data_IF_985662307813
#
_entry.id   IF_985662307813
#
_cell.length_a   1.000
_cell.length_b   1.000
_cell.length_c   1.000
_cell.angle_alpha   90.00
_cell.angle_beta   90.00
_cell.angle_gamma   90.00
#
_symmetry.space_group_name_H-M   'P 1'
#
loop_
_entity.id
_entity.type
_entity.pdbx_description
1 polymer ?
#
# COMPACT_ATOMS: atom_id res chain seq x y z
N UNK A 1 89.41 -24.09 -5.38
CA UNK A 1 87.92 -23.93 -4.45
C UNK A 1 87.20 -22.42 -5.31
N UNK A 2 85.98 -23.63 -5.78
CA UNK A 2 85.42 -22.62 -6.94
C UNK A 2 84.10 -22.88 -5.98
N UNK A 3 83.47 -21.52 -6.02
CA UNK A 3 82.02 -21.37 -5.28
C UNK A 3 81.21 -21.21 -6.43
N UNK A 4 80.23 -22.23 -6.58
CA UNK A 4 78.86 -22.17 -7.18
C UNK A 4 78.20 -21.27 -6.49
N UNK A 5 77.43 -20.01 -7.36
CA UNK A 5 76.42 -19.29 -6.84
C UNK A 5 75.23 -20.06 -8.00
N UNK A 6 73.87 -20.38 -6.94
CA UNK A 6 72.59 -20.76 -7.51
C UNK A 6 72.07 -19.62 -7.60
N UNK A 7 71.25 -18.90 -8.73
CA UNK A 7 70.55 -17.93 -8.92
C UNK A 7 69.22 -18.71 -9.01
N UNK A 8 68.08 -18.46 -8.18
CA UNK A 8 67.13 -18.92 -8.11
C UNK A 8 66.05 -17.98 -8.41
N UNK A 9 65.72 -18.50 -10.00
CA UNK A 9 64.40 -17.37 -10.69
C UNK A 9 63.45 -17.26 -9.78
N UNK A 10 62.38 -16.62 -8.96
CA UNK A 10 61.21 -16.81 -8.80
C UNK A 10 60.49 -16.06 -9.54
N UNK A 11 59.38 -17.32 -10.69
CA UNK A 11 58.60 -16.48 -11.36
C UNK A 11 57.15 -15.99 -10.21
N UNK A 12 57.19 -14.83 -10.53
CA UNK A 12 55.77 -13.84 -10.32
C UNK A 12 54.69 -14.68 -11.37
N UNK A 13 54.00 -15.69 -10.72
CA UNK A 13 52.94 -15.76 -11.38
C UNK A 13 51.52 -14.92 -11.01
N UNK A 14 51.27 -13.56 -11.97
CA UNK A 14 50.07 -12.79 -12.06
C UNK A 14 49.15 -13.50 -12.15
N UNK A 15 47.62 -13.96 -11.43
CA UNK A 15 47.05 -14.56 -11.36
C UNK A 15 45.88 -13.49 -11.49
N UNK A 16 45.84 -13.03 -12.98
CA UNK A 16 44.87 -11.94 -12.96
C UNK A 16 43.36 -12.25 -12.66
N UNK A 17 42.81 -11.99 -11.71
CA UNK A 17 41.28 -11.95 -11.45
C UNK A 17 40.39 -11.01 -12.25
N UNK A 18 39.99 -11.82 -13.41
CA UNK A 18 39.44 -11.45 -14.08
C UNK A 18 37.79 -11.34 -13.08
N UNK A 19 37.71 -10.49 -12.66
CA UNK A 19 36.27 -10.00 -12.07
C UNK A 19 35.16 -9.73 -13.29
N UNK A 20 34.52 -11.02 -13.28
CA UNK A 20 33.40 -11.04 -13.98
C UNK A 20 32.68 -10.21 -12.96
N UNK A 21 32.56 -9.12 -13.77
CA UNK A 21 30.72 -7.93 -13.28
C UNK A 21 29.80 -8.76 -14.04
N UNK A 22 28.74 -9.13 -13.17
CA UNK A 22 27.71 -9.75 -13.91
C UNK A 22 27.46 -8.76 -14.49
N UNK A 23 26.97 -8.07 -15.31
CA UNK A 23 26.18 -6.92 -15.59
C UNK A 23 24.62 -7.57 -15.87
N UNK A 24 24.13 -6.59 -14.96
CA UNK A 24 22.43 -6.64 -14.73
C UNK A 24 22.19 -6.97 -16.43
N UNK A 25 21.04 -8.31 -16.40
CA UNK A 25 20.57 -8.56 -17.73
C UNK A 25 20.53 -6.95 -17.87
N UNK A 26 20.55 -6.85 -19.06
CA UNK A 26 19.67 -5.36 -20.05
C UNK A 26 18.25 -5.50 -19.64
N UNK A 27 17.36 -4.92 -18.76
CA UNK A 27 15.94 -5.03 -19.11
C UNK A 27 15.49 -5.16 -20.81
N UNK A 28 14.68 -5.91 -21.15
CA UNK A 28 14.00 -6.25 -22.26
C UNK A 28 12.65 -5.34 -22.50
N UNK A 29 12.47 -4.28 -22.82
CA UNK A 29 11.06 -3.77 -22.77
C UNK A 29 10.45 -4.12 -23.83
N UNK A 30 10.73 -5.42 -24.82
CA UNK A 30 9.70 -6.18 -25.78
C UNK A 30 9.20 -7.33 -25.07
N UNK A 31 9.50 -7.32 -23.52
CA UNK A 31 8.69 -8.24 -22.63
C UNK A 31 7.10 -7.92 -22.30
N UNK A 32 6.68 -9.05 -22.27
CA UNK A 32 5.13 -8.57 -21.80
C UNK A 32 4.82 -8.07 -20.59
N UNK A 33 3.87 -7.00 -20.28
CA UNK A 33 3.94 -6.72 -18.65
C UNK A 33 3.02 -7.52 -18.02
N UNK A 34 3.99 -7.57 -16.33
CA UNK A 34 3.22 -8.58 -15.74
C UNK A 34 2.06 -7.19 -14.81
N UNK A 35 0.71 -7.29 -15.16
CA UNK A 35 0.04 -6.73 -14.37
C UNK A 35 -0.41 -7.26 -13.30
N UNK A 36 -0.36 -6.55 -12.00
CA UNK A 36 -1.01 -7.20 -10.89
C UNK A 36 -1.67 -6.38 -9.94
N UNK A 37 -2.91 -7.14 -9.99
CA UNK A 37 -4.06 -5.90 -9.34
C UNK A 37 -4.24 -7.00 -7.88
N UNK A 38 -5.16 -6.48 -7.05
CA UNK A 38 -6.04 -7.16 -5.95
C UNK A 38 -7.17 -7.58 -6.04
N UNK A 39 -7.54 -7.85 -4.80
CA UNK A 39 -9.06 -8.81 -4.75
C UNK A 39 -9.99 -8.09 -4.96
N UNK A 40 -11.28 -8.30 -5.45
CA UNK A 40 -12.67 -7.45 -5.75
C UNK A 40 -12.94 -7.13 -4.34
N UNK A 41 -12.74 -7.28 -2.99
CA UNK A 41 -12.94 -6.88 -1.98
C UNK A 41 -11.89 -5.48 -1.58
N UNK A 42 -11.08 -5.46 -2.19
CA UNK A 42 -9.97 -4.88 -1.71
C UNK A 42 -10.76 -3.37 -1.85
N UNK A 43 -10.78 -2.02 -1.07
CA UNK A 43 -10.53 -0.79 -1.07
C UNK A 43 -9.73 0.06 -1.50
N UNK A 44 -8.27 -0.38 -1.87
CA UNK A 44 -7.33 -0.21 -2.89
C UNK A 44 -7.45 -0.02 -4.02
N UNK A 45 -8.33 -1.57 -4.54
CA UNK A 45 -8.28 -1.38 -6.49
C UNK A 45 -9.81 -1.00 -6.33
N UNK A 46 -10.56 -0.61 -5.47
CA UNK A 46 -11.64 0.16 -6.17
C UNK A 46 -10.98 1.71 -5.94
N UNK A 47 -10.55 1.96 -5.00
CA UNK A 47 -10.50 2.99 -5.37
C UNK A 47 -9.18 4.03 -6.54
N UNK A 48 -8.41 2.54 -6.79
CA UNK A 48 -7.31 2.54 -8.15
C UNK A 48 -8.04 3.07 -9.32
N UNK A 49 -9.65 1.92 -9.46
CA UNK A 49 -9.77 2.00 -10.60
C UNK A 49 -10.68 3.21 -10.86
N UNK A 50 -11.18 3.28 -9.86
CA UNK A 50 -11.83 5.03 -10.47
C UNK A 50 -10.92 5.74 -10.59
N UNK A 51 -10.17 6.32 -9.81
CA UNK A 51 -8.85 7.07 -9.76
C UNK A 51 -8.86 7.30 -11.13
N UNK A 52 -8.14 6.37 -11.85
CA UNK A 52 -7.24 6.35 -13.22
C UNK A 52 -8.14 6.03 -14.02
N UNK A 53 -9.40 6.01 -13.95
CA UNK A 53 -10.92 5.97 -14.94
C UNK A 53 -10.28 4.48 -15.64
N UNK A 54 -9.78 3.28 -14.60
CA UNK A 54 -10.59 2.28 -15.36
C UNK A 54 -11.78 1.64 -15.38
N UNK A 55 -12.39 2.06 -14.06
CA UNK A 55 -13.56 1.63 -13.86
C UNK A 55 -14.91 2.73 -15.31
N UNK A 56 -15.41 1.81 -15.54
CA UNK A 56 -16.18 2.36 -16.81
C UNK A 56 -17.87 2.28 -16.74
N UNK A 57 -18.82 2.99 -16.96
CA UNK A 57 -20.52 2.98 -16.42
C UNK A 57 -21.09 2.29 -17.64
N UNK A 58 -21.32 0.89 -17.71
CA UNK A 58 -21.86 0.54 -18.55
C UNK A 58 -23.28 0.07 -18.52
N UNK A 59 -24.04 0.31 -18.95
CA UNK A 59 -25.72 0.29 -18.34
C UNK A 59 -26.31 0.64 -16.97
N UNK A 60 -25.88 1.70 -16.80
CA UNK A 60 -26.37 2.60 -15.64
C UNK A 60 -25.34 2.05 -14.42
N UNK A 61 -24.53 0.59 -14.55
CA UNK A 61 -23.29 -0.15 -13.79
C UNK A 61 -22.42 0.12 -13.88
N UNK A 62 -21.29 0.12 -12.77
CA UNK A 62 -19.75 1.19 -12.82
C UNK A 62 -19.25 -0.68 -12.99
N UNK A 63 -18.51 -1.19 -13.79
CA UNK A 63 -18.08 -2.10 -14.08
C UNK A 63 -16.22 -1.86 -14.51
N UNK A 64 -15.44 -2.46 -13.66
CA UNK A 64 -14.21 -2.64 -13.43
C UNK A 64 -13.80 -3.65 -14.61
N UNK A 65 -13.04 -2.54 -15.49
CA UNK A 65 -12.53 -2.89 -16.70
C UNK A 65 -10.79 -3.71 -16.42
N UNK A 66 -10.42 -3.76 -15.17
CA UNK A 66 -9.19 -4.35 -15.21
C UNK A 66 -8.96 -5.88 -16.24
N UNK A 67 -7.89 -6.10 -17.02
CA UNK A 67 -7.44 -7.65 -17.87
C UNK A 67 -7.73 -8.14 -16.90
N UNK A 68 -8.47 -9.07 -17.74
CA UNK A 68 -8.68 -10.72 -16.99
C UNK A 68 -7.37 -11.83 -17.22
N UNK A 69 -6.07 -10.87 -17.52
CA UNK A 69 -4.63 -11.60 -17.42
C UNK A 69 -3.92 -10.82 -16.00
N UNK A 70 -4.38 -10.62 -15.40
CA UNK A 70 -4.06 -9.59 -14.10
C UNK A 70 -3.61 -10.96 -12.75
N UNK A 71 -2.57 -10.43 -12.36
CA UNK A 71 -2.52 -11.94 -11.52
C UNK A 71 -3.04 -11.19 -9.88
N UNK A 72 -4.09 -11.57 -9.23
CA UNK A 72 -4.81 -10.97 -8.34
C UNK A 72 -3.81 -12.01 -7.05
N UNK A 73 -3.53 -10.48 -6.37
CA UNK A 73 -3.09 -10.63 -4.94
C UNK A 73 -3.88 -10.13 -3.87
N UNK A 74 -4.09 -10.88 -2.46
CA UNK A 74 -5.02 -10.53 -1.50
C UNK A 74 -5.01 -9.73 -0.43
N UNK A 75 -3.57 -9.12 -0.56
CA UNK A 75 -2.99 -8.15 0.73
C UNK A 75 -1.72 -7.09 -0.03
N UNK A 76 -1.68 -6.35 0.54
CA UNK A 76 -0.70 -5.42 0.00
C UNK A 76 0.86 -5.92 0.26
N UNK A 77 1.51 -6.96 1.17
CA UNK A 77 2.43 -7.69 1.24
C UNK A 77 2.91 -8.42 0.20
N UNK A 78 1.16 -9.23 -0.40
CA UNK A 78 1.43 -10.32 -1.40
C UNK A 78 1.99 -9.43 -2.42
N UNK A 79 1.40 -8.03 -2.68
CA UNK A 79 1.27 -7.52 -3.87
C UNK A 79 2.97 -6.90 -3.88
N UNK A 80 3.23 -6.37 -2.96
CA UNK A 80 4.90 -5.78 -2.86
C UNK A 80 5.64 -7.49 -3.36
N UNK A 81 5.57 -8.13 -2.67
CA UNK A 81 6.14 -9.00 -3.29
C UNK A 81 6.30 -9.94 -4.20
N UNK A 82 5.07 -9.99 -4.92
CA UNK A 82 5.05 -9.96 -5.96
C UNK A 82 5.09 -9.27 -7.05
N UNK A 83 5.68 -7.72 -7.19
CA UNK A 83 6.32 -7.32 -7.79
C UNK A 83 7.45 -6.91 -7.86
N UNK A 84 8.10 -6.72 -6.16
CA UNK A 84 9.55 -7.27 -5.82
C UNK A 84 10.35 -8.91 -6.46
N UNK A 85 9.70 -10.05 -6.72
CA UNK A 85 10.06 -11.07 -7.41
C UNK A 85 10.45 -11.03 -9.09
N UNK A 86 9.23 -9.81 -9.49
CA UNK A 86 9.48 -10.18 -11.06
C UNK A 86 9.59 -8.38 -11.78
N UNK A 87 10.60 -8.59 -12.53
CA UNK A 87 11.38 -7.19 -13.58
C UNK A 87 10.31 -6.53 -14.25
N UNK A 88 9.12 -7.23 -14.95
CA UNK A 88 8.38 -6.80 -15.76
C UNK A 88 7.13 -6.58 -14.98
N UNK A 89 6.74 -6.73 -13.47
CA UNK A 89 5.41 -6.75 -13.32
C UNK A 89 5.32 -5.00 -12.51
N UNK A 90 4.21 -4.61 -12.56
CA UNK A 90 3.73 -3.27 -12.10
C UNK A 90 2.14 -3.72 -11.59
N UNK A 91 2.13 -3.03 -10.31
CA UNK A 91 1.09 -2.95 -8.96
C UNK A 91 1.04 -1.53 -8.84
N UNK A 92 0.24 -1.47 -7.45
CA UNK A 92 -0.65 -0.45 -6.44
C UNK A 92 -0.32 -0.87 -4.96
N UNK A 93 0.02 0.35 -4.47
CA UNK A 93 -0.04 0.09 -2.83
C UNK A 93 -0.43 0.91 -2.31
N UNK A 94 -0.91 1.19 -0.87
CA UNK A 94 -1.02 2.28 -0.14
C UNK A 94 0.42 2.92 0.04
N UNK A 95 0.91 4.15 -0.18
CA UNK A 95 2.16 5.27 0.17
C UNK A 95 2.40 4.47 1.54
N UNK A 96 2.17 4.78 2.45
CA UNK A 96 2.49 4.41 3.69
C UNK A 96 2.98 2.70 3.76
N UNK A 97 2.59 2.05 2.82
CA UNK A 97 3.44 0.66 2.91
C UNK A 97 4.73 0.54 2.03
N UNK A 98 4.85 2.03 1.70
CA UNK A 98 6.23 1.62 0.20
C UNK A 98 7.44 1.55 1.37
N UNK A 99 8.47 1.04 0.92
CA UNK A 99 9.79 0.45 1.40
C UNK A 99 10.55 0.11 0.07
N UNK A 100 11.79 -0.26 0.11
CA UNK A 100 13.04 -0.43 -0.56
C UNK A 100 12.72 -1.80 -1.47
N UNK A 101 11.57 -2.38 -1.21
CA UNK A 101 11.58 -3.52 -1.91
C UNK A 101 11.31 -3.67 -3.46
N UNK A 102 10.28 -2.45 -3.39
CA UNK A 102 10.12 -1.67 -4.65
C UNK A 102 9.93 -0.70 -5.26
N UNK A 103 10.14 0.49 -6.32
CA UNK A 103 10.10 1.14 -6.87
C UNK A 103 8.79 1.94 -7.05
N UNK A 104 8.75 3.68 -6.79
CA UNK A 104 7.18 3.71 -6.67
C UNK A 104 7.45 4.89 -8.44
N UNK A 105 6.73 4.48 -9.34
CA UNK A 105 6.66 5.67 -10.70
C UNK A 105 6.08 6.87 -10.09
N UNK A 106 6.54 8.11 -10.71
CA UNK A 106 5.62 9.00 -11.33
C UNK A 106 4.74 9.53 -12.09
N UNK A 107 3.52 9.96 -11.26
CA UNK A 107 2.11 9.37 -12.28
C UNK A 107 2.22 11.55 -12.08
N UNK A 108 2.04 11.19 -14.34
CA UNK A 108 1.58 13.03 -14.43
C UNK A 108 3.18 13.93 -14.25
N UNK A 109 4.06 13.48 -13.53
CA UNK A 109 5.59 14.27 -13.41
C UNK A 109 5.61 14.85 -11.64
N UNK A 110 4.46 14.25 -11.11
CA UNK A 110 4.32 13.91 -9.57
C UNK A 110 4.69 12.86 -8.49
N UNK A 111 5.46 13.13 -8.03
CA UNK A 111 5.74 11.87 -7.21
C UNK A 111 4.91 11.33 -6.26
N UNK A 112 4.63 10.41 -5.51
CA UNK A 112 3.77 9.69 -4.76
C UNK A 112 4.50 10.00 -2.99
N UNK A 113 4.19 11.22 -2.65
CA UNK A 113 4.98 12.10 -1.11
C UNK A 113 3.58 12.45 -0.69
N UNK A 114 3.75 12.71 0.72
CA UNK A 114 2.86 13.21 1.38
C UNK A 114 3.19 14.72 1.19
N UNK A 115 4.27 15.06 0.62
CA UNK A 115 4.27 16.96 0.26
C UNK A 115 3.68 16.95 -0.53
N UNK A 116 3.41 16.11 -1.85
CA UNK A 116 3.00 16.11 -3.09
C UNK A 116 1.29 15.99 -2.99
N UNK A 117 0.92 14.99 -2.76
CA UNK A 117 -0.97 14.94 -1.95
C UNK A 117 -0.72 16.07 -1.34
N UNK A 118 -0.46 16.76 -0.37
CA UNK A 118 -0.50 18.03 0.49
C UNK A 118 -0.99 19.20 -0.33
N UNK A 119 -0.03 19.50 -1.28
CA UNK A 119 0.27 20.90 -2.15
C UNK A 119 -1.09 20.26 -3.38
N UNK A 120 -1.57 19.38 -3.39
CA UNK A 120 -2.42 18.56 -4.69
C UNK A 120 -1.68 19.06 -6.09
N UNK A 121 -0.13 18.42 -6.07
CA UNK A 121 0.46 17.76 -6.95
C UNK A 121 0.20 16.35 -7.42
N UNK A 122 0.19 15.48 -6.52
CA UNK A 122 -0.04 14.07 -6.77
C UNK A 122 -1.65 14.15 -5.86
N UNK A 123 -2.66 13.22 -7.30
CA UNK A 123 -4.08 13.01 -7.04
C UNK A 123 -4.53 11.70 -6.69
N UNK A 124 -3.44 10.98 -6.59
CA UNK A 124 -4.14 9.68 -6.68
C UNK A 124 -3.94 9.38 -5.03
N UNK A 125 -5.08 9.83 -4.04
CA UNK A 125 -5.27 9.29 -3.11
C UNK A 125 -6.37 9.31 -2.61
N UNK A 126 -6.81 8.61 -1.18
CA UNK A 126 -8.09 8.20 -1.07
C UNK A 126 -7.99 8.17 1.09
N UNK A 127 -9.38 8.37 1.30
CA UNK A 127 -9.17 7.78 2.70
C UNK A 127 -9.27 6.59 3.62
N UNK A 128 -8.78 6.35 4.36
CA UNK A 128 -8.70 5.51 5.18
C UNK A 128 -10.29 5.66 6.46
N UNK A 129 -10.70 4.62 6.61
CA UNK A 129 -11.81 5.00 7.08
C UNK A 129 -12.09 3.89 8.03
N UNK A 130 -12.83 4.05 9.60
CA UNK A 130 -13.36 2.60 10.28
C UNK A 130 -14.11 3.16 10.24
N UNK A 131 -15.06 2.05 10.18
CA UNK A 131 -16.63 1.99 10.86
C UNK A 131 -17.19 1.48 11.84
N UNK A 132 -17.94 1.62 12.67
CA UNK A 132 -18.85 1.05 13.31
C UNK A 132 -20.16 0.78 13.00
N UNK A 133 -20.78 -0.05 13.76
CA UNK A 133 -22.63 -0.12 13.51
C UNK A 133 -23.04 0.23 15.44
N UNK A 134 -23.84 1.54 15.66
CA UNK A 134 -24.99 1.61 16.62
C UNK A 134 -23.18 1.96 17.66
N UNK A 135 -24.19 1.83 18.68
CA UNK A 135 -23.31 1.86 19.76
C UNK A 135 -22.29 0.96 20.05
N UNK A 136 -20.84 1.40 20.60
CA UNK A 136 -19.71 0.83 20.87
C UNK A 136 -19.59 0.51 22.48
N UNK A 137 -18.61 -0.26 22.41
CA UNK A 137 -18.28 -0.45 23.77
C UNK A 137 -17.47 0.74 24.18
N UNK A 138 -17.52 1.02 25.72
CA UNK A 138 -16.78 2.22 25.99
C UNK A 138 -14.75 1.98 25.70
N UNK A 139 -14.60 0.77 25.52
CA UNK A 139 -13.36 0.60 24.96
C UNK A 139 -12.90 0.98 23.68
N UNK A 140 -13.52 0.41 23.24
CA UNK A 140 -13.91 0.99 21.29
C UNK A 140 -13.97 2.64 21.20
N UNK A 141 -15.02 2.73 22.07
CA UNK A 141 -14.92 4.54 21.96
C UNK A 141 -13.72 4.98 22.60
N UNK A 142 -12.93 4.47 23.63
CA UNK A 142 -11.83 5.47 23.72
C UNK A 142 -10.93 4.97 22.99
N UNK A 143 -10.49 3.78 22.21
CA UNK A 143 -9.47 3.47 21.37
C UNK A 143 -9.91 4.44 20.23
N UNK A 144 -11.30 4.71 19.77
CA UNK A 144 -11.99 6.27 18.71
C UNK A 144 -11.05 7.54 18.85
N UNK A 145 -11.62 7.53 20.09
CA UNK A 145 -11.14 9.01 20.27
C UNK A 145 -9.63 8.73 20.65
N UNK A 146 -8.87 7.99 20.27
CA UNK A 146 -6.85 8.16 20.77
C UNK A 146 -6.91 8.47 19.44
N UNK A 147 -7.18 7.18 18.57
CA UNK A 147 -6.69 8.04 16.95
C UNK A 147 -7.16 9.48 16.24
N UNK A 148 -8.31 9.43 16.70
CA UNK A 148 -8.89 11.24 16.83
C UNK A 148 -8.21 12.43 17.37
N UNK A 149 -7.54 11.73 18.54
CA UNK A 149 -6.73 12.90 18.81
C UNK A 149 -5.27 13.36 18.41
N UNK A 150 -4.84 14.35 18.78
CA UNK A 150 -3.55 14.64 18.82
C UNK A 150 -2.36 13.52 18.87
N UNK A 151 -2.08 12.80 19.68
CA UNK A 151 -1.36 11.69 20.15
C UNK A 151 -1.25 11.13 18.86
N UNK A 152 -2.66 10.30 18.61
CA UNK A 152 -3.82 9.39 17.34
C UNK A 152 -2.89 9.85 15.81
N UNK A 153 -3.05 11.25 15.67
CA UNK A 153 -2.83 11.90 14.41
C UNK A 153 -1.38 12.14 14.57
N UNK A 154 -0.91 12.46 15.48
CA UNK A 154 0.90 12.29 15.53
C UNK A 154 1.25 10.58 14.95
N UNK A 155 1.07 9.93 15.39
CA UNK A 155 1.35 8.46 15.08
C UNK A 155 0.88 8.50 13.51
N UNK A 156 -0.33 9.14 12.60
CA UNK A 156 -0.56 8.68 11.48
C UNK A 156 0.21 9.68 10.74
N UNK A 157 0.45 10.75 11.19
CA UNK A 157 2.00 11.52 9.97
C UNK A 157 3.38 10.98 10.29
N UNK A 158 3.76 10.66 11.63
CA UNK A 158 4.95 9.63 12.08
C UNK A 158 5.33 8.73 10.85
N UNK A 159 4.14 7.81 10.29
CA UNK A 159 4.18 6.78 9.92
C UNK A 159 3.41 6.83 8.04
N UNK A 160 4.24 8.46 7.78
CA UNK A 160 3.94 8.45 6.45
C UNK A 160 2.03 8.24 6.06
N UNK A 161 1.55 8.77 6.55
CA UNK A 161 0.18 9.24 6.01
C UNK A 161 -0.20 10.42 6.64
N UNK A 162 -1.25 11.31 5.92
CA UNK A 162 -2.05 12.35 5.93
C UNK A 162 -2.78 12.59 6.98
N UNK A 163 -2.53 13.46 8.28
CA UNK A 163 -3.59 13.59 9.60
C UNK A 163 -4.66 14.23 8.89
N UNK A 164 -5.92 13.91 9.96
CA UNK A 164 -7.07 14.71 9.32
C UNK A 164 -7.76 15.52 10.72
N UNK A 165 -8.54 16.40 9.93
CA UNK A 165 -9.38 17.40 11.00
C UNK A 165 -8.40 18.24 12.17
N UNK A 166 -9.18 19.00 12.96
CA UNK A 166 -8.48 19.58 13.88
C UNK A 166 -8.44 18.96 15.58
N UNK A 167 -7.24 17.87 15.69
CA UNK A 167 -7.26 16.94 17.07
C UNK A 167 -7.16 17.68 17.74
N UNK A 168 -8.06 17.35 19.33
CA UNK A 168 -7.77 17.35 20.41
C UNK A 168 -6.75 16.94 21.34
N UNK A 169 -6.63 17.08 22.77
CA UNK A 169 -5.65 16.36 23.27
C UNK A 169 -6.33 14.80 23.87
N UNK A 170 -5.54 13.78 23.91
CA UNK A 170 -6.26 12.47 24.08
C UNK A 170 -6.78 12.66 25.77
N UNK A 171 -7.78 12.18 26.10
CA UNK A 171 -8.31 12.29 27.37
C UNK A 171 -8.89 10.78 27.56
N UNK A 172 -8.51 9.91 28.45
CA UNK A 172 -8.93 8.30 28.80
C UNK A 172 -10.11 8.66 29.05
N UNK A 173 -11.26 7.69 29.10
CA UNK A 173 -12.67 7.27 29.62
C UNK A 173 -12.38 6.10 31.07
N UNK A 174 -11.55 5.60 30.99
CA UNK A 174 -10.90 5.19 31.64
C UNK A 174 -11.19 3.23 31.77
N UNK A 175 -11.49 2.97 30.18
CA UNK A 175 -12.29 2.12 29.89
C UNK A 175 -11.06 0.78 30.06
N UNK A 176 -12.03 -0.48 29.94
CA UNK A 176 -11.17 -1.57 29.87
C UNK A 176 -11.43 -2.79 29.64
N UNK A 177 -10.98 -3.71 28.75
CA UNK A 177 -11.61 -5.08 27.80
C UNK A 177 -11.07 -5.50 26.77
N UNK A 178 -11.68 -5.75 25.61
CA UNK A 178 -10.69 -6.04 24.28
C UNK A 178 -11.72 -5.78 22.99
N UNK A 179 -10.96 -5.02 22.03
CA UNK A 179 -11.63 -4.24 20.97
C UNK A 179 -11.05 -5.27 19.92
N UNK A 180 -12.18 -5.59 19.02
CA UNK A 180 -11.48 -6.20 17.76
C UNK A 180 -11.93 -5.48 16.73
N UNK A 181 -10.39 -5.24 15.53
CA UNK A 181 -10.57 -4.43 14.51
C UNK A 181 -10.45 -5.05 13.23
N UNK A 182 -10.91 -5.57 12.61
CA UNK A 182 -10.94 -6.04 11.27
C UNK A 182 -11.22 -5.27 10.10
N UNK A 183 -10.48 -5.72 8.96
CA UNK A 183 -10.72 -5.38 7.45
C UNK A 183 -9.29 -5.13 7.16
N UNK A 184 -9.26 -3.62 6.07
CA UNK A 184 -8.54 -3.63 5.19
C UNK A 184 -6.65 -4.09 5.37
N UNK A 185 -6.21 -4.64 4.86
CA UNK A 185 -4.93 -4.81 4.69
C UNK A 185 -4.13 -3.70 4.42
N UNK A 186 -4.14 -2.62 3.75
CA UNK A 186 -3.82 -1.21 3.65
C UNK A 186 -3.58 -0.50 4.82
N UNK A 187 -4.80 -0.05 5.20
CA UNK A 187 -5.50 0.51 6.95
C UNK A 187 -4.52 -0.71 8.29
N UNK A 188 -4.38 -1.84 8.00
CA UNK A 188 -3.31 -2.45 9.14
C UNK A 188 -2.27 -2.43 9.55
N UNK A 189 -0.64 -1.82 8.31
CA UNK A 189 -0.03 -0.71 9.32
C UNK A 189 -0.02 0.01 10.54
N UNK A 190 -0.79 0.96 9.81
CA UNK A 190 -1.14 2.21 10.45
C UNK A 190 -2.34 2.18 11.94
N UNK A 191 -2.87 0.74 11.58
CA UNK A 191 -3.91 0.34 12.26
C UNK A 191 -2.53 -0.08 13.68
N UNK A 192 -1.72 -0.65 13.80
CA UNK A 192 -1.12 -1.72 14.55
C UNK A 192 -0.38 -1.01 15.43
N UNK A 193 0.52 0.56 14.65
CA UNK A 193 1.03 1.78 14.99
C UNK A 193 0.15 2.50 16.15
N UNK A 194 -0.97 2.64 15.71
CA UNK A 194 -2.32 3.20 16.37
C UNK A 194 -2.14 2.63 17.69
N UNK A 195 -2.85 1.13 17.99
CA UNK A 195 -2.53 0.09 18.23
C UNK A 195 -1.12 0.42 19.54
N UNK A 196 0.34 -0.07 18.95
CA UNK A 196 1.18 0.13 20.01
C UNK A 196 1.39 1.44 20.55
N UNK A 197 0.83 2.51 20.46
CA UNK A 197 0.92 3.85 20.95
C UNK A 197 -0.30 4.13 22.00
N UNK A 198 -1.24 3.58 21.44
CA UNK A 198 -2.41 3.43 22.44
C UNK A 198 -2.15 2.59 24.08
N UNK A 199 -1.53 1.39 23.54
CA UNK A 199 -1.48 0.49 24.58
C UNK A 199 -0.46 0.94 25.49
N UNK A 200 0.39 2.23 25.46
CA UNK A 200 1.36 2.48 26.01
C UNK A 200 0.80 3.62 27.09
N UNK A 201 -0.93 4.21 26.54
CA UNK A 201 -1.45 4.94 27.36
C UNK A 201 -2.82 4.46 28.55
N UNK A 202 -3.19 3.33 27.69
CA UNK A 202 -4.27 2.09 28.24
C UNK A 202 -3.91 0.89 27.97
N UNK A 203 -3.10 0.21 28.98
CA UNK A 203 -2.78 -0.78 29.47
C UNK A 203 -3.94 -1.71 29.32
N UNK A 204 -5.11 -1.26 30.11
CA UNK A 204 -5.98 -2.12 30.01
C UNK A 204 -6.93 -2.51 29.32
N UNK A 205 -6.69 -2.30 27.92
CA UNK A 205 -7.87 -2.24 26.33
C UNK A 205 -6.61 -3.41 25.92
N UNK A 206 -7.03 -4.30 25.48
CA UNK A 206 -6.63 -5.01 24.46
C UNK A 206 -6.97 -4.87 22.64
N UNK A 207 -5.84 -4.73 21.79
CA UNK A 207 -6.63 -4.70 20.45
C UNK A 207 -6.31 -5.57 19.54
N UNK A 208 -6.99 -6.15 19.33
CA UNK A 208 -7.01 -7.38 18.08
C UNK A 208 -6.96 -6.78 17.03
N UNK A 209 -6.13 -6.79 16.32
CA UNK A 209 -6.34 -6.69 14.59
C UNK A 209 -6.11 -7.61 13.84
N UNK A 210 -7.29 -8.04 12.73
CA UNK A 210 -7.62 -8.75 11.89
C UNK A 210 -7.54 -7.91 10.39
N UNK A 211 -6.20 -8.81 9.77
CA UNK A 211 -6.12 -8.20 8.16
C UNK A 211 -7.21 -9.74 7.66
N UNK A 212 -7.77 -8.52 6.49
CA UNK A 212 -8.62 -9.27 5.41
C UNK A 212 -8.85 -8.18 4.02
N UNK A 213 -9.62 -7.86 3.48
CA UNK A 213 -9.94 -6.70 2.81
C UNK A 213 -11.15 -5.71 3.32
N UNK A 214 -11.16 -4.69 2.86
CA UNK A 214 -12.39 -3.70 3.24
C UNK A 214 -13.72 -4.07 2.98
N UNK A 215 -14.40 -4.63 1.95
CA UNK A 215 -15.50 -5.66 2.28
C UNK A 215 -15.61 -6.52 3.47
N UNK A 216 -14.91 -7.45 3.27
CA UNK A 216 -14.81 -7.96 4.58
C UNK A 216 -14.69 -7.61 5.76
N UNK A 217 -14.28 -6.68 6.20
CA UNK A 217 -14.13 -5.48 7.17
C UNK A 217 -15.66 -5.11 7.55
N UNK A 218 -16.32 -5.00 6.27
CA UNK A 218 -17.00 -3.77 6.55
C UNK A 218 -18.88 -4.69 7.30
N UNK A 219 -18.16 -6.09 6.34
CA UNK A 219 -19.73 -6.88 6.68
C UNK A 219 -19.25 -7.56 8.02
N UNK A 220 -17.93 -7.71 8.45
CA UNK A 220 -17.89 -8.28 9.60
C UNK A 220 -18.31 -6.80 11.11
N UNK A 221 -18.28 -5.89 10.67
CA UNK A 221 -19.05 -4.92 10.98
C UNK A 221 -20.10 -4.99 11.46
N UNK A 222 -21.21 -5.06 9.95
CA UNK A 222 -22.35 -5.33 10.00
C UNK A 222 -23.38 -6.80 11.08
N UNK A 223 -22.41 -7.69 10.35
CA UNK A 223 -22.32 -8.54 11.16
C UNK A 223 -22.34 -8.78 12.78
N UNK A 224 -21.54 -7.91 13.26
CA UNK A 224 -20.91 -8.04 14.77
C UNK A 224 -19.67 -8.68 15.22
N UNK A 225 -18.78 -9.37 14.02
CA UNK A 225 -17.89 -10.09 14.49
C UNK A 225 -16.82 -9.29 14.98
N UNK A 226 -16.58 -7.94 14.46
CA UNK A 226 -15.43 -6.77 15.37
C UNK A 226 -16.39 -6.35 15.43
N UNK A 227 -15.78 -4.87 16.38
CA UNK A 227 -16.27 -3.63 17.22
C UNK A 227 -15.77 -2.98 16.18
N UNK A 228 -14.79 -2.89 15.30
CA UNK A 228 -14.30 -1.46 14.41
C UNK A 228 -14.06 -1.97 12.92
N UNK A 229 -14.94 -1.75 11.76
CA UNK A 229 -13.77 -1.94 10.67
C UNK A 229 -13.26 -1.59 10.16
N UNK A 230 -12.49 -1.32 9.49
CA UNK A 230 -11.35 -0.93 8.51
C UNK A 230 -11.36 -0.89 6.87
N UNK A 231 -11.25 0.44 6.34
CA UNK A 231 -11.87 0.37 4.65
C UNK A 231 -10.67 1.21 3.94
N UNK A 232 -10.05 0.90 2.97
CA UNK A 232 -9.10 2.13 2.36
C UNK A 232 -9.71 2.32 1.07
N UNK A 233 -11.22 3.37 1.00
CA UNK A 233 -12.07 3.39 0.21
C UNK A 233 -13.46 4.15 0.84
N UNK A 234 -13.94 5.18 0.79
CA UNK A 234 -15.21 5.78 1.65
C UNK A 234 -15.99 4.13 1.43
N UNK A 235 -16.81 4.56 2.57
CA UNK A 235 -18.25 3.12 2.47
C UNK A 235 -18.65 3.15 1.53
N UNK A 236 -19.28 2.21 0.77
CA UNK A 236 -20.79 1.91 0.07
C UNK A 236 -22.26 2.20 0.40
N UNK A 237 -22.92 2.55 -0.25
CA UNK A 237 -24.21 3.24 0.07
C UNK A 237 -25.20 2.09 0.82
N UNK A 238 -24.75 0.79 0.29
CA UNK A 238 -24.98 -0.36 0.92
C UNK A 238 -24.60 -0.71 2.42
N UNK A 239 -23.18 -0.30 2.90
CA UNK A 239 -22.82 -0.53 3.85
C UNK A 239 -23.43 0.48 4.90
N UNK A 240 -23.30 1.84 4.49
CA UNK A 240 -24.68 2.80 5.24
C UNK A 240 -25.88 2.63 5.76
N UNK A 241 -26.35 2.07 4.55
CA UNK A 241 -27.91 1.25 4.44
C UNK A 241 -28.01 0.70 5.71
N UNK A 242 -26.98 -0.68 6.12
CA UNK A 242 -26.85 -1.07 6.64
C UNK A 242 -26.67 -0.91 8.40
N UNK A 243 -26.41 0.26 8.24
CA UNK A 243 -26.47 1.15 9.59
C UNK A 243 -24.87 1.06 9.85
N UNK A 244 -23.73 1.37 9.07
CA UNK A 244 -22.50 1.60 9.21
C UNK A 244 -22.06 3.05 9.20
N UNK A 245 -21.82 3.47 10.59
CA UNK A 245 -20.99 4.99 10.28
C UNK A 245 -19.34 5.17 10.72
N UNK A 246 -18.73 5.69 9.43
CA UNK A 246 -17.43 5.80 9.08
C UNK A 246 -16.83 7.34 9.92
N UNK A 247 -15.94 6.95 10.12
CA UNK A 247 -15.32 7.88 10.50
C UNK A 247 -13.76 8.16 9.63
N UNK A 248 -13.16 8.77 8.74
CA UNK A 248 -11.80 8.93 8.61
C UNK A 248 -10.84 9.21 9.27
N UNK A 249 -9.72 8.26 9.27
CA UNK A 249 -8.64 8.25 10.31
C UNK A 249 -7.35 8.79 9.83
N UNK A 250 -7.80 8.65 8.46
CA UNK A 250 -6.33 9.28 7.22
C UNK A 250 -6.44 9.58 6.35
N UNK A 251 -5.83 9.92 5.28
CA UNK A 251 -5.80 9.96 4.07
C UNK A 251 -4.20 9.14 3.79
N UNK A 252 -4.54 8.60 2.69
CA UNK A 252 -3.61 8.02 1.96
C UNK A 252 -3.07 7.81 0.35
N UNK A 253 -1.93 7.97 0.01
CA UNK A 253 -1.17 7.95 -1.22
C UNK A 253 -1.79 6.55 -1.90
N UNK A 254 -2.10 6.32 -3.34
CA UNK A 254 -1.87 4.64 -3.85
C UNK A 254 -0.39 5.12 -4.68
N UNK A 255 0.49 4.39 -4.63
CA UNK A 255 1.69 4.63 -5.57
C UNK A 255 1.36 3.77 -6.13
N UNK A 256 1.70 3.22 -7.49
CA UNK A 256 2.20 2.77 -8.66
C UNK A 256 3.50 2.55 -8.54
N UNK A 257 3.57 1.18 -8.57
CA UNK A 257 5.11 0.45 -7.97
C UNK A 257 5.17 -0.87 -9.34
N UNK A 258 6.75 -0.94 -9.72
CA UNK A 258 7.24 -1.59 -10.09
C UNK A 258 8.67 -2.27 -9.31
N UNK A 259 9.07 -3.44 -9.90
CA UNK A 259 9.93 -4.07 -9.58
C UNK A 259 11.84 -2.77 -9.77
N UNK A 260 12.59 -2.99 -8.75
CA UNK A 260 13.60 -2.31 -8.56
C UNK A 260 14.58 -2.17 -9.83
N UNK A 261 14.92 -3.35 -10.35
CA UNK A 261 15.74 -3.68 -11.22
C UNK A 261 14.67 -2.98 -13.02
N UNK A 262 13.36 -2.49 -12.95
CA UNK A 262 12.93 -1.87 -13.98
C UNK A 262 13.06 -0.57 -14.30
N UNK A 263 13.38 0.00 -15.57
CA UNK A 263 14.03 1.15 -15.61
C UNK A 263 13.02 2.52 -15.82
N UNK A 264 12.20 2.39 -15.86
CA UNK A 264 10.71 3.18 -15.70
C UNK A 264 10.58 3.91 -14.51
N UNK A 265 10.92 5.33 -14.58
CA UNK A 265 10.67 5.87 -13.32
C UNK A 265 9.31 7.07 -13.42
N UNK A 266 8.46 6.94 -14.79
CA UNK A 266 7.71 7.54 -14.71
C UNK A 266 6.68 7.26 -16.12
N UNK A 267 5.17 7.09 -15.50
CA UNK A 267 4.12 6.95 -16.49
C UNK A 267 2.89 8.09 -16.33
N UNK A 268 2.37 8.18 -17.13
CA UNK A 268 0.98 9.30 -17.61
C UNK A 268 -0.22 8.18 -16.55
N UNK A 269 -1.00 8.90 -16.22
CA UNK A 269 -2.66 8.54 -15.97
C UNK A 269 -3.20 7.69 -16.99
N UNK A 270 -2.97 8.02 -18.27
CA UNK A 270 -3.76 7.53 -19.51
C UNK A 270 -2.76 6.05 -20.05
N UNK A 271 -1.45 5.86 -19.48
CA UNK A 271 -0.41 4.98 -19.88
C UNK A 271 -0.98 3.66 -18.85
N UNK A 272 -0.88 4.36 -17.22
CA UNK A 272 -2.07 3.27 -16.50
C UNK A 272 -2.81 2.69 -16.75
N UNK A 273 -3.96 3.17 -17.01
CA UNK A 273 -5.38 2.92 -17.62
C UNK A 273 -4.76 2.03 -18.51
N UNK A 274 -4.15 2.51 -19.76
CA UNK A 274 -4.54 1.28 -20.87
C UNK A 274 -3.40 -0.12 -20.69
N UNK A 275 -2.32 -0.07 -19.58
CA UNK A 275 -1.50 -1.13 -19.20
C UNK A 275 -2.59 -1.92 -18.26
N UNK A 276 -3.43 -1.33 -17.22
CA UNK A 276 -4.81 -2.19 -16.55
C UNK A 276 -5.61 -2.17 -17.03
N UNK A 277 -6.29 -2.13 -17.95
CA UNK A 277 -7.16 -2.77 -19.26
C UNK A 277 -6.84 -3.77 -20.28
N UNK A 278 -5.10 -3.83 -20.27
CA UNK A 278 -4.99 -4.41 -20.89
C UNK A 278 -4.74 -4.28 -22.83
N UNK A 279 -5.02 -2.81 -23.12
CA UNK A 279 -4.78 -2.02 -23.93
C UNK A 279 -3.59 -2.32 -24.69
N UNK A 280 -2.62 -1.80 -23.81
CA UNK A 280 -0.73 -2.27 -23.75
C UNK A 280 -0.71 -2.94 -22.99
N UNK A 281 0.37 -3.99 -23.36
CA UNK A 281 0.57 -5.01 -23.51
C UNK A 281 1.81 -5.47 -23.23
N UNK A 282 3.15 -4.56 -23.43
CA UNK A 282 4.68 -4.51 -23.74
C UNK A 282 4.91 -3.04 -22.72
N UNK A 283 6.40 -3.02 -22.26
CA UNK A 283 7.00 -1.76 -22.12
C UNK A 283 7.27 -1.19 -22.92
N UNK A 284 7.86 -1.61 -24.35
CA UNK A 284 7.92 -0.69 -25.62
C UNK A 284 7.04 -0.01 -25.62
N UNK A 285 5.81 -0.24 -25.72
CA UNK A 285 4.66 0.00 -26.20
C UNK A 285 4.43 1.29 -25.71
N UNK A 286 5.01 1.65 -24.33
CA UNK A 286 5.01 3.00 -23.91
C UNK A 286 5.97 4.16 -23.57
N UNK A 287 6.97 3.88 -25.06
CA UNK A 287 7.82 4.57 -24.97
C UNK A 287 7.00 5.18 -26.04
N UNK A 288 6.25 4.99 -26.68
CA UNK A 288 5.84 6.04 -27.96
C UNK A 288 5.05 7.09 -28.20
#
# INVERSE_FOLDING_TARGET
>A
MRKLVAAALIGVMTMGLTVCGASAADFDSSEDITVVSREDGSGTRGAFIELFGIQEEQDGEKVDMTTDEANITNSTSVMMTTVADDEYAIGYISLGSLDDSVKAVKIDGAEATVDDINDGTYKIFRPFNIAIKGDVSDAAQDFINYIMSKDGQAVVEENKYIAVGEPEDYTSNGAEGKVIVAGSSSVSPVMQKLKEAYEKVNDKVEIEIQTSDSTTGMQNTIDGICDIGMASRELKDSETEAGLTATVIANDGIAVVVNNDNPIDELTSDQIKSVFTGETTTWADLEK
#
